data_IF_004807336618
#
_entry.id   IF_004807336618
#
_cell.length_a   1.000
_cell.length_b   1.000
_cell.length_c   1.000
_cell.angle_alpha   90.00
_cell.angle_beta   90.00
_cell.angle_gamma   90.00
#
_symmetry.space_group_name_H-M   'P 1'
#
loop_
_entity.id
_entity.type
_entity.pdbx_description
1 polymer ?
#
# COMPACT_ATOMS: atom_id res chain seq x y z
N UNK A 1 11.94 6.82 9.38
CA UNK A 1 12.02 8.55 9.88
C UNK A 1 10.97 8.88 10.28
N UNK A 2 11.19 10.21 11.26
CA UNK A 2 10.09 10.79 12.02
C UNK A 2 9.64 11.82 11.44
N UNK A 3 8.21 11.13 10.65
CA UNK A 3 7.42 12.10 10.37
C UNK A 3 6.57 12.81 10.96
N UNK A 4 6.18 13.98 11.09
CA UNK A 4 5.48 15.06 12.05
C UNK A 4 3.93 14.23 12.40
N UNK A 5 3.41 14.92 12.86
CA UNK A 5 1.95 14.71 12.78
C UNK A 5 0.76 15.27 11.73
N UNK A 6 1.28 16.27 11.07
CA UNK A 6 0.34 16.62 9.96
C UNK A 6 0.89 15.58 8.77
N UNK A 7 2.13 15.57 8.36
CA UNK A 7 2.64 14.34 7.38
C UNK A 7 2.01 13.26 7.68
N UNK A 8 2.30 12.73 8.46
CA UNK A 8 1.20 11.38 9.39
C UNK A 8 -0.45 11.33 9.10
N UNK A 9 -1.03 12.42 9.48
CA UNK A 9 -2.13 12.34 9.37
C UNK A 9 -2.78 12.55 7.77
N UNK A 10 -1.83 13.20 6.56
CA UNK A 10 -2.09 13.51 5.52
C UNK A 10 -1.89 11.74 4.79
N UNK A 11 -0.47 11.33 4.65
CA UNK A 11 -0.42 10.15 4.24
C UNK A 11 -1.56 9.12 5.10
N UNK A 12 -2.35 8.86 5.72
CA UNK A 12 -3.53 8.49 6.26
C UNK A 12 -4.84 8.87 5.88
N UNK A 13 -4.65 10.18 5.21
CA UNK A 13 -5.84 10.32 4.77
C UNK A 13 -6.91 9.65 3.65
N UNK A 14 -7.85 9.80 3.43
CA UNK A 14 -8.95 9.75 2.81
C UNK A 14 -8.53 9.88 1.38
N UNK A 15 -7.97 11.45 0.92
CA UNK A 15 -7.43 11.69 -0.01
C UNK A 15 -6.25 11.09 -0.18
N UNK A 16 -5.19 10.90 0.32
CA UNK A 16 -3.96 9.73 -0.06
C UNK A 16 -4.48 8.72 -0.70
N UNK A 17 -5.70 7.93 0.13
CA UNK A 17 -6.32 6.13 -0.41
C UNK A 17 -6.77 6.45 -1.85
N UNK A 18 -7.49 7.50 -2.22
CA UNK A 18 -8.15 8.11 -3.26
C UNK A 18 -6.86 8.59 -4.56
N UNK A 19 -6.33 9.01 -4.11
CA UNK A 19 -5.14 9.48 -5.06
C UNK A 19 -4.30 7.72 -5.49
N UNK A 20 -4.16 6.68 -4.73
CA UNK A 20 -3.29 5.43 -4.64
C UNK A 20 -4.81 4.43 -5.67
N UNK A 21 -5.69 4.48 -5.03
CA UNK A 21 -6.72 3.96 -6.18
C UNK A 21 -7.32 4.75 -7.64
N UNK A 22 -7.23 5.73 -7.79
CA UNK A 22 -7.98 6.05 -8.90
C UNK A 22 -6.41 6.61 -10.07
N UNK A 23 -5.48 7.16 -9.10
CA UNK A 23 -4.39 7.30 -9.83
C UNK A 23 -3.05 6.76 -9.94
N UNK A 24 -2.34 6.25 -8.95
CA UNK A 24 -1.16 5.72 -8.50
C UNK A 24 -1.40 4.36 -9.39
N UNK A 25 -2.27 3.15 -9.01
CA UNK A 25 -2.39 2.13 -9.51
C UNK A 25 -2.36 2.24 -10.81
N UNK A 26 -3.41 3.17 -11.45
CA UNK A 26 -3.46 2.83 -13.19
C UNK A 26 -2.41 3.05 -14.00
N UNK A 27 -1.32 4.25 -13.24
CA UNK A 27 -0.78 4.95 -13.91
C UNK A 27 0.82 3.97 -13.88
N UNK A 28 0.76 3.41 -12.84
CA UNK A 28 1.69 2.40 -12.37
C UNK A 28 1.35 1.05 -13.32
N UNK A 29 0.98 0.59 -13.59
CA UNK A 29 0.28 -0.42 -14.54
C UNK A 29 0.58 -0.27 -16.03
N UNK A 30 0.09 1.27 -16.60
CA UNK A 30 0.32 1.77 -17.64
C UNK A 30 2.09 1.57 -17.72
N UNK A 31 2.69 2.39 -16.99
CA UNK A 31 4.25 2.24 -17.16
C UNK A 31 4.73 0.86 -17.19
N UNK A 32 4.60 0.19 -15.95
CA UNK A 32 5.11 -1.29 -15.28
C UNK A 32 4.71 -2.08 -16.03
N UNK A 33 3.40 -2.32 -16.84
CA UNK A 33 2.62 -3.40 -17.47
C UNK A 33 1.99 -4.19 -16.01
N UNK A 34 1.85 -5.16 -16.29
CA UNK A 34 1.25 -5.84 -14.91
C UNK A 34 2.28 -6.88 -14.57
N UNK A 35 1.89 -7.69 -13.29
CA UNK A 35 2.88 -8.10 -12.52
C UNK A 35 3.37 -9.53 -13.31
N UNK A 36 4.21 -10.25 -13.58
CA UNK A 36 4.19 -11.19 -14.65
C UNK A 36 4.63 -12.71 -13.42
N UNK A 37 4.39 -12.37 -12.28
CA UNK A 37 4.29 -13.66 -11.45
C UNK A 37 3.32 -13.17 -10.32
N UNK A 38 2.73 -14.27 -9.43
CA UNK A 38 1.82 -13.86 -8.59
C UNK A 38 2.75 -13.51 -7.02
N UNK A 39 3.38 -13.10 -7.18
CA UNK A 39 3.85 -12.68 -6.28
C UNK A 39 4.50 -10.58 -6.17
N UNK A 40 3.70 -10.04 -5.56
CA UNK A 40 4.18 -8.51 -5.46
C UNK A 40 4.68 -7.99 -3.81
N UNK A 41 5.67 -6.74 -4.26
CA UNK A 41 6.12 -6.08 -3.01
C UNK A 41 5.87 -4.46 -3.40
N UNK A 42 5.51 -3.87 -2.00
CA UNK A 42 5.41 -2.94 -1.82
C UNK A 42 6.55 -2.11 -0.81
N UNK A 43 7.50 -1.25 -1.20
CA UNK A 43 8.72 -0.68 -0.57
C UNK A 43 8.04 0.83 0.13
N UNK A 44 7.75 0.63 1.51
CA UNK A 44 7.39 1.87 2.33
C UNK A 44 5.67 1.55 2.02
N UNK A 45 4.91 0.23 2.71
CA UNK A 45 3.78 0.10 2.41
C UNK A 45 2.58 0.95 3.30
N UNK A 46 3.58 1.85 4.46
CA UNK A 46 2.70 2.43 5.44
C UNK A 46 1.81 1.86 6.38
N UNK A 47 0.71 2.15 6.68
CA UNK A 47 -0.97 1.95 6.99
C UNK A 47 -1.44 0.57 6.20
N UNK A 48 -0.82 0.25 5.60
CA UNK A 48 -1.32 -1.36 4.42
C UNK A 48 -2.41 -1.29 3.82
N UNK A 49 -2.82 0.09 3.29
CA UNK A 49 -4.28 0.11 1.78
C UNK A 49 -3.01 0.05 0.36
N UNK A 50 -2.14 0.33 0.49
CA UNK A 50 -1.26 0.10 -0.95
C UNK A 50 -1.28 -1.65 -1.32
N UNK A 51 -1.05 -2.39 -0.09
CA UNK A 51 -1.10 -3.80 -0.43
C UNK A 51 -2.15 -4.34 -0.72
N UNK A 52 -3.44 -3.66 -0.39
CA UNK A 52 -5.19 -3.83 -0.19
C UNK A 52 -5.13 -3.87 -1.85
N UNK A 53 -5.10 -2.30 -1.99
CA UNK A 53 -4.82 -2.54 -3.52
C UNK A 53 -4.28 -3.43 -4.42
N UNK A 54 -3.06 -3.45 -4.40
CA UNK A 54 -2.06 -4.49 -4.76
C UNK A 54 -3.03 -6.20 -5.19
N UNK A 55 -3.63 -6.34 -3.98
CA UNK A 55 -4.36 -7.59 -3.98
C UNK A 55 -5.70 -7.40 -5.04
N UNK A 56 -6.32 -6.51 -4.58
CA UNK A 56 -7.68 -5.80 -5.49
C UNK A 56 -7.35 -5.81 -7.06
N UNK A 57 -6.16 -5.56 -7.68
CA UNK A 57 -6.36 -4.86 -8.72
C UNK A 57 -5.58 -5.97 -9.25
N UNK A 58 -4.02 -6.51 -9.02
CA UNK A 58 -3.32 -7.38 -9.39
C UNK A 58 -3.50 -9.11 -9.19
N UNK A 59 -4.63 -9.36 -8.41
CA UNK A 59 -4.79 -10.60 -7.67
C UNK A 59 -3.87 -11.46 -7.58
N UNK A 60 -2.61 -11.11 -6.79
CA UNK A 60 -1.15 -11.90 -6.81
C UNK A 60 -1.98 -13.15 -5.26
N UNK A 61 -1.18 -13.90 -5.55
CA UNK A 61 -0.91 -15.02 -4.69
C UNK A 61 -0.66 -14.91 -3.26
N UNK A 62 0.57 -13.92 -3.12
CA UNK A 62 1.12 -13.48 -1.89
C UNK A 62 1.90 -11.53 -2.24
N UNK A 63 1.60 -10.98 -1.10
CA UNK A 63 1.99 -9.52 -1.20
C UNK A 63 2.97 -9.30 0.14
N UNK A 64 4.12 -9.30 -0.31
CA UNK A 64 5.30 -8.45 0.71
C UNK A 64 4.61 -7.05 1.00
N UNK A 65 4.74 -6.17 2.36
CA UNK A 65 5.12 -5.27 2.43
C UNK A 65 6.21 -4.91 3.38
N UNK A 66 6.96 -3.74 2.59
CA UNK A 66 8.32 -3.15 3.74
C UNK A 66 8.45 -2.16 4.66
N UNK A 67 8.39 -1.51 5.62
CA UNK A 67 8.42 -0.54 5.90
C UNK A 67 9.29 -0.18 7.10
N UNK A 68 9.86 0.97 7.14
CA UNK A 68 10.83 1.04 8.24
C UNK A 68 10.66 1.46 9.24
N UNK A 69 9.51 1.99 9.63
CA UNK A 69 8.13 2.46 11.12
C UNK A 69 7.65 1.31 11.47
N UNK A 70 8.41 0.36 12.27
CA UNK A 70 7.61 -0.79 12.93
C UNK A 70 5.74 -0.14 13.60
N UNK A 71 5.86 0.81 13.67
CA UNK A 71 4.48 1.71 13.95
C UNK A 71 3.49 1.10 12.93
N UNK A 72 4.16 1.50 11.45
CA UNK A 72 3.54 1.43 10.37
C UNK A 72 3.33 -0.19 9.70
N UNK A 73 3.94 -1.10 10.55
CA UNK A 73 3.91 -2.32 9.97
C UNK A 73 2.93 -3.15 10.98
N UNK A 74 3.14 -2.46 12.22
CA UNK A 74 1.86 -2.95 13.15
C UNK A 74 0.48 -2.74 12.77
N UNK A 75 0.48 -1.20 11.96
CA UNK A 75 -0.97 -0.65 11.26
C UNK A 75 -1.38 -1.34 10.34
N UNK A 76 -0.33 -2.12 9.28
CA UNK A 76 -0.74 -2.44 8.20
C UNK A 76 -0.92 -3.86 8.41
N UNK A 77 -0.52 -4.50 9.48
CA UNK A 77 -1.22 -6.21 9.76
C UNK A 77 -2.10 -6.11 10.09
N UNK A 78 -2.33 -5.15 11.27
CA UNK A 78 -3.98 -4.92 11.80
C UNK A 78 -5.04 -4.23 11.07
N UNK A 79 -4.78 -3.38 9.69
CA UNK A 79 -5.33 -3.08 8.97
C UNK A 79 -5.94 -4.32 8.09
N UNK A 80 -4.92 -5.13 7.42
CA UNK A 80 -5.26 -6.47 6.42
C UNK A 80 -5.61 -7.40 7.21
N UNK A 81 -5.53 -7.44 8.06
CA UNK A 81 -6.39 -8.66 9.02
C UNK A 81 -7.71 -8.48 9.55
N UNK A 82 -8.38 -7.09 9.37
CA UNK A 82 -9.77 -6.89 9.50
C UNK A 82 -10.14 -6.74 8.12
N UNK A 83 -9.42 -6.80 7.08
CA UNK A 83 -9.95 -7.00 5.79
C UNK A 83 -10.20 -7.99 5.03
N UNK A 84 -9.28 -8.78 5.26
CA UNK A 84 -9.26 -10.81 4.67
C UNK A 84 -10.73 -11.13 5.11
#
# INVERSE_FOLDING_TARGET
>A
MKVNMVEAMFVNSWIRRFMQKYLEVPLLTKIGGLPKTKCVAEIGCGSGYGLRLLLDFYKPNVVHGFDIDEKMLNRASSFLAKEI
#
